data_IF_985881077925
#
_entry.id   IF_985881077925
#
_cell.length_a   1.000
_cell.length_b   1.000
_cell.length_c   1.000
_cell.angle_alpha   90.00
_cell.angle_beta   90.00
_cell.angle_gamma   90.00
#
_symmetry.space_group_name_H-M   'P 1'
#
loop_
_entity.id
_entity.type
_entity.pdbx_description
1 polymer ?
#
# COMPACT_ATOMS: atom_id res chain seq x y z
N UNK A 1 6.63 -6.11 -25.60
CA UNK A 1 5.90 -7.02 -24.63
C UNK A 1 6.04 -6.09 -23.38
N UNK A 2 4.96 -5.54 -22.68
CA UNK A 2 4.51 -5.16 -21.41
C UNK A 2 4.96 -5.50 -20.34
N UNK A 3 5.86 -6.13 -19.89
CA UNK A 3 6.22 -7.10 -18.98
C UNK A 3 5.95 -6.63 -17.44
N UNK A 4 5.59 -6.62 -16.52
CA UNK A 4 5.33 -6.14 -15.04
C UNK A 4 6.17 -6.27 -14.28
N UNK A 5 6.39 -5.30 -13.47
CA UNK A 5 7.43 -5.36 -13.12
C UNK A 5 7.65 -4.30 -11.70
N UNK A 6 6.59 -5.22 -10.72
CA UNK A 6 6.25 -4.40 -9.46
C UNK A 6 7.71 -4.05 -8.27
N UNK A 7 8.86 -4.30 -8.52
CA UNK A 7 9.67 -3.71 -7.58
C UNK A 7 10.21 -2.59 -8.60
N UNK A 8 10.24 -2.31 -9.89
CA UNK A 8 10.29 -0.94 -10.59
C UNK A 8 9.34 0.10 -10.06
N UNK A 9 7.86 -0.45 -9.98
CA UNK A 9 6.78 0.47 -9.78
C UNK A 9 6.82 0.59 -8.39
N UNK A 10 7.44 0.09 -7.66
CA UNK A 10 7.31 0.19 -6.06
C UNK A 10 8.19 1.58 -6.08
N UNK A 11 9.56 0.76 -6.46
CA UNK A 11 10.62 2.05 -6.23
C UNK A 11 10.54 3.74 -6.27
N UNK A 12 9.43 3.36 -7.64
CA UNK A 12 8.64 4.85 -8.49
C UNK A 12 7.69 5.32 -7.47
N UNK A 13 6.96 4.57 -7.03
CA UNK A 13 5.84 5.12 -5.98
C UNK A 13 6.46 5.60 -4.45
N UNK A 14 7.36 5.43 -4.44
CA UNK A 14 8.82 5.30 -2.60
C UNK A 14 8.94 7.06 -2.85
N UNK A 15 9.19 7.19 -4.27
CA UNK A 15 9.47 8.28 -4.38
C UNK A 15 8.27 9.47 -4.58
N UNK A 16 7.24 8.94 -4.75
CA UNK A 16 6.24 9.72 -4.90
C UNK A 16 5.75 10.00 -6.28
N UNK A 17 6.66 9.45 -7.30
CA UNK A 17 6.46 9.60 -8.34
C UNK A 17 4.62 9.02 -8.73
N UNK A 18 4.19 9.69 -9.95
CA UNK A 18 2.82 9.84 -10.38
C UNK A 18 2.87 8.49 -11.59
N UNK A 19 2.21 7.19 -11.40
CA UNK A 19 2.89 6.35 -12.19
C UNK A 19 1.39 6.47 -13.72
N UNK A 20 2.10 6.13 -14.91
CA UNK A 20 1.53 6.27 -15.99
C UNK A 20 -0.39 5.61 -15.79
N UNK A 21 -1.19 5.89 -16.36
CA UNK A 21 -2.68 5.26 -16.35
C UNK A 21 -2.67 4.16 -17.05
N UNK A 22 -1.81 3.56 -17.87
CA UNK A 22 -2.12 1.91 -18.11
C UNK A 22 -1.14 1.49 -16.98
N UNK A 23 -0.16 1.65 -16.12
CA UNK A 23 0.30 1.00 -15.27
C UNK A 23 -0.10 1.21 -14.07
N UNK A 24 -1.32 1.97 -13.62
CA UNK A 24 -1.97 1.94 -12.57
C UNK A 24 -3.34 1.18 -12.75
N UNK A 25 -3.96 0.95 -13.86
CA UNK A 25 -4.85 0.34 -14.31
C UNK A 25 -4.44 -1.51 -14.14
N UNK A 26 -2.88 -1.57 -14.04
CA UNK A 26 -2.57 -3.17 -14.40
C UNK A 26 -2.67 -3.17 -12.97
N UNK A 27 -1.76 -2.20 -12.09
CA UNK A 27 -1.46 -2.58 -10.93
C UNK A 27 -3.01 -2.64 -9.65
N UNK A 28 -3.97 -2.28 -10.40
CA UNK A 28 -5.44 -1.95 -9.51
C UNK A 28 -6.03 -3.63 -10.13
N UNK A 29 -5.87 -3.71 -11.37
CA UNK A 29 -6.25 -5.07 -11.71
C UNK A 29 -5.24 -6.13 -11.15
N UNK A 30 -4.78 -6.55 -10.84
CA UNK A 30 -3.84 -7.29 -9.70
C UNK A 30 -3.75 -7.18 -8.39
N UNK A 31 -4.01 -6.39 -7.86
CA UNK A 31 -4.10 -5.99 -6.73
C UNK A 31 -5.85 -6.58 -6.10
N UNK A 32 -6.35 -6.59 -7.17
CA UNK A 32 -8.12 -6.30 -6.86
C UNK A 32 -7.89 -8.01 -6.97
N UNK A 33 -7.03 -9.41 -7.56
CA UNK A 33 -7.23 -10.58 -7.13
C UNK A 33 -7.05 -11.05 -6.09
N UNK A 34 -5.61 -10.23 -5.60
CA UNK A 34 -5.28 -10.40 -4.55
C UNK A 34 -5.81 -9.75 -3.03
N UNK A 35 -6.60 -8.94 -2.94
CA UNK A 35 -8.05 -8.64 -2.24
C UNK A 35 -9.24 -9.39 -2.15
N UNK A 36 -9.59 -9.81 -3.19
CA UNK A 36 -10.49 -10.64 -3.49
C UNK A 36 -10.44 -11.97 -2.80
N UNK A 37 -9.05 -12.40 -2.80
CA UNK A 37 -8.89 -13.88 -2.41
C UNK A 37 -8.65 -13.75 -1.01
N UNK A 38 -8.93 -12.61 0.18
CA UNK A 38 -8.94 -12.50 1.59
C UNK A 38 -10.23 -12.49 1.86
N UNK A 39 -9.94 -13.30 3.19
CA UNK A 39 -11.44 -13.12 3.90
C UNK A 39 -11.63 -11.95 5.02
N UNK A 40 -13.14 -12.03 4.84
CA UNK A 40 -13.67 -10.00 5.51
C UNK A 40 -12.94 -10.25 6.93
N UNK A 41 -12.76 -11.33 7.91
CA UNK A 41 -11.82 -11.01 9.07
C UNK A 41 -10.60 -11.80 8.70
N UNK A 42 -9.61 -11.24 8.91
CA UNK A 42 -8.03 -11.18 8.73
C UNK A 42 -7.74 -11.53 9.79
N UNK A 43 -6.77 -12.35 9.55
CA UNK A 43 -6.15 -13.11 11.45
C UNK A 43 -4.56 -12.83 11.00
N UNK A 44 -4.19 -11.59 12.34
CA UNK A 44 -2.86 -11.34 11.83
C UNK A 44 -2.34 -11.84 13.25
N UNK A 45 -1.07 -12.20 12.97
CA UNK A 45 0.23 -12.80 13.90
C UNK A 45 0.75 -11.84 14.55
N UNK A 46 1.40 -11.85 15.50
CA UNK A 46 2.32 -10.60 16.03
C UNK A 46 3.69 -11.31 15.62
N UNK A 47 5.03 -10.15 15.93
CA UNK A 47 4.58 -9.12 15.82
C UNK A 47 4.07 -8.48 14.80
N UNK A 48 3.36 -6.90 14.26
CA UNK A 48 3.02 -6.21 14.34
C UNK A 48 2.29 -5.08 14.37
N UNK A 49 3.20 -3.80 13.21
CA UNK A 49 2.85 -2.27 13.29
C UNK A 49 1.25 -2.37 13.00
N UNK A 50 0.30 -1.49 13.93
CA UNK A 50 -0.88 -0.97 13.66
C UNK A 50 -0.72 0.29 13.41
N UNK A 51 -1.24 0.98 12.26
CA UNK A 51 -1.26 2.08 11.30
C UNK A 51 -2.92 2.54 11.27
N UNK A 52 -3.01 3.56 11.78
CA UNK A 52 -4.31 4.44 11.64
C UNK A 52 -4.65 5.00 10.50
N UNK A 53 -5.82 6.17 10.32
CA UNK A 53 -5.74 7.52 9.55
C UNK A 53 -4.10 7.80 8.81
N UNK A 54 -4.74 8.10 7.45
CA UNK A 54 -3.34 8.79 6.82
C UNK A 54 -3.56 9.56 6.01
N UNK A 55 -4.94 9.36 4.87
CA UNK A 55 -5.37 10.72 4.97
C UNK A 55 -4.28 11.35 3.65
N UNK A 56 -4.23 11.12 2.80
CA UNK A 56 -2.90 11.39 1.11
C UNK A 56 -1.79 12.42 2.24
N UNK A 57 -1.66 11.79 3.57
CA UNK A 57 -0.20 12.70 3.80
C UNK A 57 1.33 11.55 3.75
N UNK A 58 1.73 11.54 2.15
CA UNK A 58 2.56 10.88 1.95
C UNK A 58 3.55 10.68 2.60
N UNK A 59 4.62 12.02 2.76
CA UNK A 59 5.60 12.22 3.67
C UNK A 59 5.57 11.43 4.98
N UNK A 60 4.47 11.98 5.61
CA UNK A 60 4.31 11.14 6.73
C UNK A 60 4.35 9.25 6.90
N UNK A 61 3.44 9.32 5.60
CA UNK A 61 4.09 7.29 5.04
C UNK A 61 5.30 7.12 5.11
N UNK A 62 5.86 7.59 4.76
CA UNK A 62 7.17 7.58 4.59
C UNK A 62 8.26 7.54 5.88
N UNK A 63 7.95 9.05 6.70
CA UNK A 63 8.46 8.62 8.01
C UNK A 63 8.06 8.07 8.64
N UNK A 64 6.76 7.02 8.63
CA UNK A 64 6.13 5.85 9.52
C UNK A 64 6.76 4.80 8.92
N UNK A 65 7.10 3.94 7.74
CA UNK A 65 8.04 2.96 7.71
C UNK A 65 9.58 3.32 7.72
N UNK A 66 9.91 4.77 7.69
CA UNK A 66 11.27 4.77 8.47
C UNK A 66 11.77 4.11 10.14
N UNK A 67 10.77 5.01 10.73
CA UNK A 67 10.47 4.58 12.25
C UNK A 67 10.24 3.73 12.61
N UNK A 68 9.14 2.51 12.10
CA UNK A 68 8.44 1.13 12.35
C UNK A 68 8.86 0.45 11.40
N UNK A 69 10.01 0.68 10.77
CA UNK A 69 10.81 -0.74 9.53
C UNK A 69 9.66 -0.57 8.32
N UNK A 70 11.13 -0.73 7.84
CA UNK A 70 11.05 -1.44 6.18
C UNK A 70 9.81 -3.14 5.84
N UNK A 71 9.18 -3.31 5.12
CA UNK A 71 8.55 -4.84 4.65
C UNK A 71 9.69 -4.83 4.11
N UNK A 72 9.70 -6.18 4.18
CA UNK A 72 9.32 -7.48 4.82
C UNK A 72 9.71 -7.04 6.27
N UNK A 73 10.63 -6.69 6.56
CA UNK A 73 11.22 -7.23 7.89
C UNK A 73 10.33 -6.75 9.13
N UNK A 74 9.59 -5.72 8.89
CA UNK A 74 8.07 -5.80 9.47
C UNK A 74 6.48 -6.03 8.96
N UNK A 75 5.82 -6.19 9.86
CA UNK A 75 4.46 -6.71 9.22
C UNK A 75 3.69 -5.31 9.60
N UNK A 76 2.83 -5.02 8.64
CA UNK A 76 1.60 -3.83 8.69
C UNK A 76 0.57 -4.20 8.73
N UNK A 77 -0.08 -3.98 9.63
CA UNK A 77 -2.15 -3.45 9.73
C UNK A 77 -2.31 -2.28 9.34
N UNK A 78 -2.94 -2.12 7.76
CA UNK A 78 -3.52 -0.44 8.09
C UNK A 78 -4.86 -0.54 8.38
N UNK A 79 -5.45 0.13 9.13
CA UNK A 79 -6.75 0.33 9.37
C UNK A 79 -8.27 0.79 8.47
N UNK A 80 -7.24 1.83 7.33
CA UNK A 80 -8.02 2.75 5.95
C UNK A 80 -8.24 3.86 6.40
N UNK A 81 -8.66 4.74 5.73
CA UNK A 81 -8.57 6.27 5.47
C UNK A 81 -7.09 6.95 4.70
N UNK A 82 -6.92 5.94 3.64
CA UNK A 82 -5.81 6.03 2.84
C UNK A 82 -6.08 7.71 2.36
N UNK A 83 -6.84 7.98 1.88
CA UNK A 83 -7.33 8.99 0.83
C UNK A 83 -8.13 10.28 1.17
N UNK A 84 -8.22 11.13 0.36
CA UNK A 84 -9.14 12.72 0.98
C UNK A 84 -8.29 13.32 1.86
N UNK A 85 -8.20 14.45 1.99
CA UNK A 85 -8.45 15.78 2.97
C UNK A 85 -6.35 16.13 2.47
N UNK A 86 -5.40 14.82 1.90
CA UNK A 86 -3.91 15.68 1.90
C UNK A 86 -4.16 15.56 0.48
N UNK A 87 -3.24 16.72 0.28
CA UNK A 87 -2.48 16.54 -1.40
C UNK A 87 -1.57 15.31 -2.41
N UNK A 88 -1.41 14.27 -1.53
CA UNK A 88 -0.55 13.33 -2.16
C UNK A 88 -1.35 11.70 -2.19
N UNK A 89 -3.02 11.99 -2.18
CA UNK A 89 -3.94 10.85 -1.97
C UNK A 89 -3.38 9.86 -3.13
N UNK A 90 -2.66 9.99 -4.18
CA UNK A 90 -2.58 9.48 -5.17
C UNK A 90 -1.63 8.31 -4.92
N UNK A 91 -0.12 9.05 -4.84
CA UNK A 91 0.89 8.50 -4.19
C UNK A 91 0.87 7.39 -3.30
N UNK A 92 0.27 8.00 -2.26
CA UNK A 92 -0.37 7.16 -0.66
C UNK A 92 -1.20 6.13 -1.34
N UNK A 93 -1.90 5.88 -1.90
CA UNK A 93 -2.40 5.00 -2.26
C UNK A 93 -1.99 3.82 -3.38
N UNK A 94 -1.12 4.39 -3.98
CA UNK A 94 -0.47 3.53 -5.17
C UNK A 94 0.84 3.44 -4.65
N UNK A 95 1.72 4.05 -3.40
CA UNK A 95 2.49 3.38 -2.79
C UNK A 95 2.06 1.63 -1.56
N UNK A 96 1.16 2.04 -1.26
CA UNK A 96 0.69 0.99 -0.15
C UNK A 96 -0.78 -0.24 -1.01
N UNK A 97 -0.53 -0.01 -1.58
CA UNK A 97 -0.99 -1.04 -2.96
C UNK A 97 -0.46 -1.79 -3.48
N UNK A 98 0.65 -1.34 -3.71
CA UNK A 98 2.21 -1.51 -4.65
C UNK A 98 3.36 -2.86 -3.25
N UNK A 99 3.16 -2.46 -1.94
CA UNK A 99 3.65 -2.59 -1.11
C UNK A 99 2.54 -3.89 -0.58
N UNK A 100 0.93 -3.83 -0.75
CA UNK A 100 0.43 -4.96 -0.50
C UNK A 100 0.46 -6.08 -2.29
N UNK A 101 0.67 -6.06 -3.01
CA UNK A 101 0.93 -6.58 -3.89
C UNK A 101 2.04 -7.47 -3.79
N UNK A 102 3.18 -6.99 -3.65
CA UNK A 102 4.55 -7.58 -3.61
C UNK A 102 4.50 -8.10 -2.11
N UNK A 103 3.81 -7.81 -1.02
CA UNK A 103 4.01 -8.95 0.02
C UNK A 103 2.92 -9.19 0.50
N UNK A 104 2.00 -9.62 0.10
CA UNK A 104 0.95 -9.87 0.48
C UNK A 104 0.15 -10.75 2.08
N UNK A 105 1.38 -11.02 2.80
CA UNK A 105 1.54 -11.89 4.11
C UNK A 105 2.14 -11.25 4.86
N UNK A 106 2.70 -10.20 4.58
CA UNK A 106 3.39 -8.80 5.45
C UNK A 106 2.78 -7.60 5.51
N UNK A 107 1.85 -7.49 4.81
CA UNK A 107 1.46 -6.34 4.77
C UNK A 107 -0.12 -6.08 4.24
N UNK A 108 -0.98 -5.58 4.92
CA UNK A 108 -2.36 -5.90 5.51
C UNK A 108 -3.35 -4.89 5.40
N UNK A 109 -4.39 -4.08 4.17
CA UNK A 109 -5.08 -3.27 4.26
C UNK A 109 -6.11 -3.68 4.43
N UNK A 110 -6.91 -2.63 5.39
CA UNK A 110 -8.73 -3.00 5.50
C UNK A 110 -9.37 -1.40 4.99
N UNK A 111 -10.59 -1.94 5.24
CA UNK A 111 -11.49 -0.87 4.71
C UNK A 111 -11.67 0.15 5.36
N UNK A 112 -11.60 1.51 5.01
CA UNK A 112 -11.91 2.60 6.18
C UNK A 112 -13.07 3.48 5.27
N UNK A 113 -13.25 4.52 5.77
CA UNK A 113 -15.16 5.57 5.64
C UNK A 113 -14.49 6.25 4.25
N UNK A 114 -13.58 6.49 3.66
CA UNK A 114 -13.05 7.30 2.89
C UNK A 114 -12.19 6.45 1.69
#
# INVERSE_FOLDING_TARGET
RFSFDVDMYLERARKGEILEEIAIKVICAKVKEVLASERNVVNISSPVTIVGDVHGQFLDVIELFRVGGEVPNTNYLFLGDYVDRGAASVETITYLILLKLRFPQRFTLLRGNH
#
